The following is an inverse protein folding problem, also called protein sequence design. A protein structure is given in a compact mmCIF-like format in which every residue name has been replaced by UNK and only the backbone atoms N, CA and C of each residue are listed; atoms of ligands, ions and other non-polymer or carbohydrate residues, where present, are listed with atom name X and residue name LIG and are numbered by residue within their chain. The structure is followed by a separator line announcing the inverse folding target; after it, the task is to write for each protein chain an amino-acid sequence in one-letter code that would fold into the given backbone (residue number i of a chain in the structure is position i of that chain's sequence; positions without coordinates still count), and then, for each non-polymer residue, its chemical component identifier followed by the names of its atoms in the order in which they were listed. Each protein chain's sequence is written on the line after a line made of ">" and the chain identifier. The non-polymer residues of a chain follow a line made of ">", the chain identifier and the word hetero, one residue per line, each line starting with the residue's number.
data_IF_558320321419
#
_entry.id   IF_558320321419
#
_cell.length_a   1.000
_cell.length_b   1.000
_cell.length_c   1.000
_cell.angle_alpha   90.00
_cell.angle_beta   90.00
_cell.angle_gamma   90.00
#
_symmetry.space_group_name_H-M   'P 1'
#
loop_
_entity.id
_entity.type
_entity.pdbx_description
1 polymer ?
#
# COMPACT_ATOMS: atom_id res chain seq x y z
N UNK A 1 13.94 2.99 -0.78
CA UNK A 1 12.66 2.51 -0.84
C UNK A 1 11.51 3.71 -1.82
N UNK A 2 11.76 4.72 -0.64
CA UNK A 2 10.80 5.75 -1.46
C UNK A 2 11.24 6.11 -2.73
N UNK A 3 12.48 6.54 -3.26
CA UNK A 3 12.84 7.02 -4.34
C UNK A 3 12.47 6.27 -6.01
N UNK A 4 12.56 4.98 -5.44
CA UNK A 4 12.13 3.65 -6.59
C UNK A 4 11.04 3.34 -6.35
N UNK A 5 10.08 3.50 -5.32
CA UNK A 5 8.82 3.60 -4.94
C UNK A 5 8.05 4.92 -6.00
N UNK A 6 8.50 5.91 -6.21
CA UNK A 6 7.76 7.32 -6.28
C UNK A 6 8.18 7.25 -8.17
N UNK A 7 9.13 7.06 -8.35
CA UNK A 7 9.99 6.67 -9.73
C UNK A 7 9.23 5.82 -10.86
N UNK A 8 8.93 4.66 -10.28
CA UNK A 8 8.40 3.09 -10.84
C UNK A 8 6.65 3.43 -10.73
N UNK A 9 6.29 4.27 -9.71
CA UNK A 9 5.07 4.19 -9.77
C UNK A 9 4.65 5.70 -10.64
N UNK A 10 4.28 7.42 -9.92
CA UNK A 10 3.87 8.05 -10.34
C UNK A 10 5.02 8.70 -11.46
N UNK A 11 6.04 8.21 -11.15
CA UNK A 11 7.11 8.78 -12.33
C UNK A 11 6.48 8.00 -13.80
N UNK A 12 6.75 6.95 -13.52
CA UNK A 12 6.48 6.24 -14.70
C UNK A 12 4.91 6.63 -15.44
N UNK A 13 4.02 6.55 -14.51
CA UNK A 13 2.72 6.18 -14.71
C UNK A 13 2.58 7.87 -15.47
N UNK A 14 3.24 8.89 -15.20
CA UNK A 14 3.10 10.28 -15.58
C UNK A 14 3.79 10.32 -17.01
N UNK A 15 4.85 9.74 -17.14
CA UNK A 15 5.61 9.60 -18.21
C UNK A 15 4.72 9.26 -19.47
N UNK A 16 4.04 7.65 -19.24
CA UNK A 16 2.98 7.51 -19.88
C UNK A 16 2.20 7.90 -20.33
N UNK A 17 1.00 8.88 -19.11
CA UNK A 17 0.21 9.92 -19.26
C UNK A 17 0.28 11.48 -20.11
N UNK A 18 2.22 11.70 -20.35
CA UNK A 18 2.23 13.01 -21.18
C UNK A 18 2.83 12.29 -22.72
N UNK A 19 2.92 10.86 -22.86
CA UNK A 19 2.79 10.37 -24.29
C UNK A 19 1.68 9.07 -24.87
N UNK A 20 0.24 9.11 -24.01
CA UNK A 20 -0.36 8.77 -24.06
C UNK A 20 -1.67 9.63 -25.30
N UNK A 21 -1.80 9.07 -26.27
CA UNK A 21 -2.62 9.71 -27.16
C UNK A 21 -4.35 9.41 -27.10
N UNK A 22 -4.42 8.89 -25.72
CA UNK A 22 -5.76 8.70 -25.64
C UNK A 22 -6.90 9.45 -26.13
N UNK A 23 -8.08 8.81 -26.18
CA UNK A 23 -9.19 9.47 -26.12
C UNK A 23 -9.68 10.79 -24.63
N UNK A 24 -9.54 12.10 -25.49
CA UNK A 24 -9.41 13.16 -24.07
C UNK A 24 -10.74 12.87 -23.30
N UNK A 25 -11.72 12.15 -23.78
CA UNK A 25 -12.76 11.79 -23.21
C UNK A 25 -13.22 10.83 -21.84
N UNK A 26 -11.80 10.13 -21.52
CA UNK A 26 -11.87 9.17 -20.83
C UNK A 26 -11.11 9.83 -19.65
N UNK A 27 -11.44 9.31 -18.45
CA UNK A 27 -10.77 9.71 -17.22
C UNK A 27 -9.35 9.26 -17.38
N UNK A 28 -8.17 10.18 -17.14
CA UNK A 28 -6.74 10.54 -17.00
C UNK A 28 -6.01 10.32 -15.48
N UNK A 29 -4.84 10.64 -15.89
CA UNK A 29 -4.22 10.23 -14.27
C UNK A 29 -4.72 10.83 -12.79
N UNK A 30 -4.79 12.47 -13.81
CA UNK A 30 -4.83 13.66 -12.71
C UNK A 30 -6.35 13.28 -11.93
N UNK A 31 -7.22 12.56 -12.73
CA UNK A 31 -8.61 12.22 -12.51
C UNK A 31 -9.27 11.58 -11.32
N UNK A 32 -7.90 10.56 -10.64
CA UNK A 32 -8.01 9.72 -9.55
C UNK A 32 -7.10 10.16 -8.20
N UNK A 33 -7.38 10.73 -7.18
CA UNK A 33 -6.89 10.92 -6.31
C UNK A 33 -5.98 10.23 -5.81
N UNK A 34 -6.57 9.11 -5.58
CA UNK A 34 -5.22 7.55 -5.71
C UNK A 34 -3.96 7.84 -6.30
N UNK A 35 -4.49 7.70 -7.56
CA UNK A 35 -2.81 8.02 -8.43
C UNK A 35 -2.36 9.16 -7.97
N UNK A 36 -2.58 10.35 -7.82
CA UNK A 36 -2.34 12.08 -7.48
C UNK A 36 -1.53 11.86 -6.78
N UNK A 37 -2.15 11.59 -5.04
CA UNK A 37 -1.46 11.92 -3.86
C UNK A 37 -0.78 10.13 -3.17
N UNK A 38 -1.67 8.97 -3.75
CA UNK A 38 -1.64 8.07 -3.27
C UNK A 38 -0.03 7.28 -4.10
N UNK A 39 0.00 7.51 -5.35
CA UNK A 39 0.99 7.03 -6.09
C UNK A 39 2.36 8.54 -5.69
N UNK A 40 2.09 9.43 -5.98
CA UNK A 40 3.41 10.27 -5.66
C UNK A 40 3.68 10.49 -4.20
N UNK A 41 2.60 10.80 -3.22
CA UNK A 41 2.89 11.15 -1.87
C UNK A 41 3.13 9.46 -0.81
N UNK A 42 1.70 9.18 -0.90
CA UNK A 42 2.00 8.09 -0.28
C UNK A 42 2.66 6.56 0.36
N UNK A 43 2.34 6.06 -1.31
CA UNK A 43 3.19 4.77 -1.26
C UNK A 43 4.72 5.01 -1.01
N UNK A 44 5.36 6.25 -1.43
CA UNK A 44 6.97 6.86 -1.38
C UNK A 44 7.03 7.00 0.20
N UNK A 45 6.52 7.94 0.55
CA UNK A 45 6.03 7.71 2.55
C UNK A 45 6.04 6.70 3.33
N UNK A 46 5.21 5.71 2.78
CA UNK A 46 4.93 4.06 3.52
C UNK A 46 6.54 3.84 3.25
N UNK A 47 6.54 3.64 1.74
CA UNK A 47 8.44 2.74 1.65
C UNK A 47 9.34 3.62 2.62
N UNK A 48 9.83 4.97 2.87
CA UNK A 48 10.48 5.38 3.60
C UNK A 48 10.35 5.34 5.14
N UNK A 49 8.98 5.22 5.44
CA UNK A 49 8.51 5.08 7.11
C UNK A 49 8.48 3.03 7.18
N UNK A 50 8.54 2.48 5.93
CA UNK A 50 8.49 0.86 6.51
C UNK A 50 10.67 0.23 6.51
N UNK A 51 11.05 1.27 5.52
CA UNK A 51 12.57 1.45 5.71
C UNK A 51 13.18 2.01 6.77
N UNK A 52 12.91 2.94 7.29
CA UNK A 52 13.66 3.20 9.07
C UNK A 52 13.02 2.88 9.91
N UNK A 53 11.93 2.23 9.53
CA UNK A 53 11.36 1.13 10.81
C UNK A 53 12.16 -0.19 10.79
N UNK A 54 12.28 -0.53 9.96
CA UNK A 54 12.93 -1.81 9.69
C UNK A 54 14.78 -1.93 9.97
N UNK A 55 15.25 -0.47 9.56
CA UNK A 55 16.40 -0.20 10.13
C UNK A 55 16.92 0.07 11.67
N UNK A 56 15.80 0.26 11.97
CA UNK A 56 15.59 0.93 14.07
C UNK A 56 15.08 -0.45 14.39
N UNK A 57 15.02 -1.62 13.75
CA UNK A 57 14.55 -3.18 14.50
C UNK A 57 15.05 -4.17 14.46
N UNK A 58 15.92 -4.71 15.70
CA UNK A 58 16.74 -6.32 15.55
C UNK A 58 15.71 -7.20 14.49
N UNK A 59 17.07 -7.74 14.05
CA UNK A 59 16.44 -9.17 12.91
C UNK A 59 16.00 -10.03 13.69
N UNK A 60 14.80 -10.16 13.24
CA UNK A 60 13.97 -11.86 14.31
C UNK A 60 14.27 -13.13 13.39
N UNK A 61 14.21 -13.93 14.00
CA UNK A 61 14.01 -15.72 13.63
C UNK A 61 13.17 -15.95 12.21
N UNK A 62 13.42 -16.40 11.17
CA UNK A 62 12.55 -16.73 10.02
C UNK A 62 12.09 -15.34 9.33
N UNK A 63 12.89 -14.27 9.17
CA UNK A 63 12.55 -13.36 8.37
C UNK A 63 11.97 -13.08 6.85
N UNK A 64 13.02 -13.87 6.11
CA UNK A 64 12.59 -14.28 5.05
C UNK A 64 11.37 -14.98 4.56
N UNK A 65 11.09 -16.26 5.46
CA UNK A 65 9.71 -16.42 5.00
C UNK A 65 8.40 -15.59 5.29
N UNK A 66 8.84 -14.78 6.62
CA UNK A 66 7.61 -14.09 6.88
C UNK A 66 7.28 -12.85 5.87
N UNK A 67 8.34 -12.55 5.60
CA UNK A 67 8.50 -11.66 4.17
C UNK A 67 8.16 -11.85 3.04
N UNK A 68 8.20 -13.26 2.49
CA UNK A 68 8.04 -13.96 1.44
C UNK A 68 5.98 -14.49 1.11
N UNK A 69 6.08 -14.83 2.52
CA UNK A 69 4.89 -14.80 2.97
C UNK A 69 3.49 -13.82 2.79
N UNK A 70 4.21 -12.48 3.70
CA UNK A 70 3.66 -10.82 3.58
C UNK A 70 3.29 -11.03 1.87
N UNK A 71 4.76 -11.08 1.44
CA UNK A 71 4.66 -10.69 -0.12
C UNK A 71 3.77 -11.38 -1.02
N UNK A 72 3.85 -12.75 -0.53
CA UNK A 72 2.98 -13.47 -1.66
C UNK A 72 1.36 -13.44 -1.67
N UNK A 73 1.21 -13.02 0.12
CA UNK A 73 -0.57 -12.48 0.18
C UNK A 73 -0.41 -10.72 -0.64
N UNK A 74 0.75 -9.91 -0.50
CA UNK A 74 0.61 -8.74 -0.79
C UNK A 74 -0.01 -8.86 -2.60
N UNK A 75 1.30 -9.82 -2.91
CA UNK A 75 0.60 -9.60 -4.57
C UNK A 75 -0.15 -10.79 -5.16
N UNK A 76 -1.08 -11.57 -4.09
CA UNK A 76 -2.25 -11.87 -4.37
C UNK A 76 -3.34 -11.44 -4.61
N UNK A 77 -3.51 -9.93 -3.56
CA UNK A 77 -4.47 -8.84 -3.75
C UNK A 77 -4.37 -8.23 -4.67
N UNK A 78 -3.04 -8.14 -5.08
CA UNK A 78 -2.43 -6.94 -6.88
C UNK A 78 -3.25 -7.72 -7.36
N UNK A 79 -3.03 -8.63 -7.63
CA UNK A 79 -3.13 -9.34 -8.64
C UNK A 79 -4.74 -9.86 -9.06
N UNK A 80 -5.17 -10.43 -8.19
CA UNK A 80 -6.80 -10.46 -7.60
C UNK A 80 -7.38 -9.09 -8.31
N UNK A 81 -7.08 -8.44 -7.60
CA UNK A 81 -7.95 -6.15 -8.25
C UNK A 81 -7.85 -6.44 -9.63
N UNK A 82 -6.30 -6.75 -10.31
CA UNK A 82 -6.42 -6.13 -11.73
C UNK A 82 -7.18 -7.27 -12.39
N UNK A 83 -7.08 -8.55 -12.17
CA UNK A 83 -7.91 -9.46 -12.79
C UNK A 83 -9.64 -9.40 -12.43
N UNK A 84 -10.39 -8.78 -11.72
CA UNK A 84 -11.41 -8.30 -11.27
C UNK A 84 -11.33 -7.15 -11.82
N UNK A 85 -10.73 -5.99 -12.55
CA UNK A 85 -11.06 -5.17 -13.54
C UNK A 85 -11.42 -5.92 -14.58
N UNK A 86 -10.79 -6.57 -15.16
CA UNK A 86 -10.43 -7.45 -16.18
C UNK A 86 -11.39 -7.96 -16.71
N UNK A 87 -11.78 -9.05 -16.04
CA UNK A 87 -12.76 -10.05 -15.61
C UNK A 87 -14.22 -8.78 -15.77
N UNK A 88 -15.01 -7.66 -15.47
CA UNK A 88 -15.90 -7.35 -15.57
C UNK A 88 -16.68 -6.62 -17.14
N UNK A 89 -17.46 -7.48 -17.03
CA UNK A 89 -18.06 -6.76 -18.87
C UNK A 89 -18.42 -5.52 -18.55
N UNK A 90 -18.83 -4.84 -17.61
CA UNK A 90 -18.94 -2.97 -17.33
C UNK A 90 -18.17 -2.16 -16.73
N UNK A 91 -16.48 -2.92 -16.98
CA UNK A 91 -16.10 -1.52 -15.58
C UNK A 91 -15.71 0.13 -16.27
N UNK A 92 -15.34 0.62 -15.27
CA UNK A 92 -15.38 2.00 -15.27
C UNK A 92 -14.11 2.87 -16.29
N UNK A 93 -13.94 2.79 -17.33
CA UNK A 93 -13.46 2.68 -18.19
C UNK A 93 -12.72 4.02 -18.11
N UNK A 94 -11.30 3.69 -18.53
CA UNK A 94 -10.36 4.99 -17.81
C UNK A 94 -9.06 5.27 -19.33
N UNK A 95 -7.97 5.86 -19.21
CA UNK A 95 -7.10 5.64 -20.33
C UNK A 95 -6.26 4.53 -20.12
N UNK A 96 -6.08 3.94 -18.87
CA UNK A 96 -5.13 2.59 -18.64
C UNK A 96 -6.25 1.12 -19.30
N UNK A 97 -7.32 1.43 -19.12
CA UNK A 97 -8.72 -0.04 -19.22
C UNK A 97 -9.69 1.50 -19.95
N UNK A 98 -9.05 1.48 -21.56
CA UNK A 98 -10.18 2.33 -22.69
C UNK A 98 -11.45 1.22 -22.94
N UNK A 99 -11.55 -0.11 -22.77
CA UNK A 99 -12.64 -1.01 -22.82
C UNK A 99 -12.47 -2.20 -22.27
N UNK A 100 -13.68 -2.96 -22.26
CA UNK A 100 -13.56 -3.70 -21.25
C UNK A 100 -12.52 -4.82 -21.44
N UNK A 101 -12.17 -5.89 -20.78
CA UNK A 101 -11.21 -7.02 -20.76
C UNK A 101 -9.79 -6.76 -21.55
N UNK A 102 -9.81 -4.97 -21.59
CA UNK A 102 -8.07 -4.52 -22.44
C UNK A 102 -7.26 -3.43 -21.71
N UNK A 103 -6.50 -4.09 -21.07
CA UNK A 103 -5.81 -2.96 -20.63
C UNK A 103 -4.27 -2.47 -21.84
N UNK A 104 -4.37 -0.89 -21.82
CA UNK A 104 -2.98 -0.11 -22.56
C UNK A 104 -1.87 -1.04 -22.26
N UNK A 105 -0.89 -0.22 -22.84
CA UNK A 105 0.52 -0.47 -22.33
C UNK A 105 0.84 0.15 -20.84
N UNK A 106 0.26 1.22 -20.87
CA UNK A 106 0.24 1.96 -19.14
C UNK A 106 -0.90 1.08 -18.47
N UNK A 107 -1.45 0.44 -18.82
CA UNK A 107 -2.80 -0.18 -17.66
C UNK A 107 -1.53 -1.63 -17.27
N UNK A 108 -1.08 -2.33 -18.55
CA UNK A 108 -0.07 -3.57 -18.11
C UNK A 108 0.92 -2.72 -17.00
N UNK A 109 1.63 -1.96 -17.31
CA UNK A 109 2.55 -1.50 -16.32
C UNK A 109 2.19 -1.07 -14.73
N UNK A 110 1.22 -0.56 -14.64
CA UNK A 110 0.20 -0.10 -13.67
C UNK A 110 0.28 -1.11 -12.91
N UNK A 111 -0.68 -2.60 -13.33
CA UNK A 111 -1.30 -3.90 -12.94
C UNK A 111 0.03 -4.77 -12.20
N UNK A 112 1.05 -4.48 -12.97
CA UNK A 112 2.49 -4.88 -12.45
C UNK A 112 3.18 -4.63 -11.45
N UNK A 113 3.22 -2.90 -11.55
CA UNK A 113 3.52 -1.71 -10.58
C UNK A 113 2.79 -2.16 -9.14
N UNK A 114 1.37 -1.86 -9.44
CA UNK A 114 0.89 -1.96 -7.98
C UNK A 114 0.79 -3.40 -7.28
N UNK A 115 0.62 -5.01 -8.30
CA UNK A 115 1.02 -6.07 -7.66
C UNK A 115 2.23 -5.90 -6.80
N UNK A 116 3.64 -5.57 -7.81
CA UNK A 116 4.82 -6.21 -7.07
C UNK A 116 5.02 -4.91 -5.78
N UNK A 117 4.62 -3.60 -5.66
CA UNK A 117 4.62 -2.55 -4.74
C UNK A 117 3.72 -3.71 -3.62
N UNK A 118 2.02 -3.66 -3.79
CA UNK A 118 1.43 -4.35 -2.78
C UNK A 118 2.52 -6.24 -1.95
N UNK A 119 2.65 -6.71 -2.53
CA UNK A 119 4.00 -7.87 -2.53
C UNK A 119 4.78 -6.86 -1.53
N UNK A 120 5.73 -5.88 -1.92
CA UNK A 120 6.63 -5.30 -1.20
C UNK A 120 6.36 -4.34 -0.01
N UNK A 121 5.36 -4.41 -0.05
CA UNK A 121 4.58 -3.49 1.09
C UNK A 121 3.79 -4.25 2.54
N UNK A 122 3.33 -5.50 1.96
CA UNK A 122 3.04 -6.57 2.36
C UNK A 122 4.31 -7.01 3.16
N UNK A 123 4.92 -7.65 2.84
CA UNK A 123 6.38 -8.06 3.08
C UNK A 123 7.19 -7.34 4.49
N UNK A 124 7.67 -6.24 3.97
CA UNK A 124 8.22 -5.07 4.79
C UNK A 124 7.25 -4.93 5.97
N UNK A 125 5.81 -5.15 5.88
CA UNK A 125 4.82 -4.49 7.22
C UNK A 125 5.03 -6.14 7.77
N UNK A 126 4.81 -6.59 7.53
CA UNK A 126 4.98 -8.48 8.34
C UNK A 126 6.19 -8.49 8.80
N UNK A 127 7.26 -8.32 8.53
CA UNK A 127 8.32 -8.23 8.71
C UNK A 127 8.67 -6.79 9.83
N UNK A 128 8.55 -5.70 9.72
CA UNK A 128 8.66 -4.63 10.40
C UNK A 128 7.74 -4.43 11.96
N UNK A 129 6.65 -4.99 11.58
CA UNK A 129 5.76 -6.19 12.84
C UNK A 129 6.55 -6.70 13.53
N UNK A 130 7.08 -7.62 12.70
CA UNK A 130 7.13 -8.97 13.80
C UNK A 130 9.00 -8.84 14.49
N UNK A 131 9.28 -7.66 13.67
CA UNK A 131 10.59 -7.56 14.36
C UNK A 131 10.45 -6.54 15.84
N UNK A 132 9.09 -5.95 15.73
CA UNK A 132 9.04 -4.84 16.29
C UNK A 132 7.75 -5.43 17.80
N UNK A 133 7.25 -6.57 17.58
CA UNK A 133 6.54 -7.41 18.65
C UNK A 133 7.45 -7.93 19.45
N UNK A 134 8.91 -8.94 18.70
CA UNK A 134 9.96 -9.10 19.16
C UNK A 134 11.26 -8.29 20.26
N UNK A 135 10.59 -7.21 19.79
CA UNK A 135 11.76 -6.08 20.57
C UNK A 135 11.63 -5.88 21.86
N UNK A 136 11.99 -5.89 22.98
CA UNK A 136 11.87 -5.69 23.97
C UNK A 136 11.67 -4.30 24.31
N UNK A 137 11.88 -2.96 23.51
CA UNK A 137 12.28 -2.04 23.21
C UNK A 137 11.57 -1.05 22.02
N UNK A 138 11.18 -0.57 21.56
CA UNK A 138 10.92 0.36 20.83
C UNK A 138 11.13 1.90 20.46
N UNK A 139 12.12 2.14 19.64
CA UNK A 139 12.54 3.52 19.66
C UNK A 139 11.21 4.67 19.62
N UNK A 140 10.92 5.67 19.91
CA UNK A 140 10.17 6.24 19.64
C UNK A 140 10.04 6.71 18.56
N UNK A 141 11.35 7.27 17.66
CA UNK A 141 11.52 7.35 16.01
C UNK A 141 10.97 5.91 15.51
N UNK A 142 10.84 4.88 15.79
CA UNK A 142 10.87 3.96 14.99
C UNK A 142 9.13 3.83 14.90
N UNK A 143 8.83 3.72 16.47
CA UNK A 143 7.72 3.74 16.51
C UNK A 143 6.55 5.13 15.42
N UNK A 144 7.16 6.01 15.82
CA UNK A 144 6.46 7.26 14.82
C UNK A 144 6.55 6.77 13.37
N UNK A 145 7.56 6.22 13.05
CA UNK A 145 7.40 5.52 11.38
C UNK A 145 6.79 4.53 11.21
N UNK A 146 6.37 3.41 12.49
CA UNK A 146 5.34 2.51 11.79
C UNK A 146 3.64 3.55 11.68
N UNK A 147 3.81 4.17 12.79
CA UNK A 147 2.21 4.67 12.80
C UNK A 147 2.33 5.62 11.64
N UNK A 148 3.26 6.54 10.76
CA UNK A 148 2.99 6.89 9.75
C UNK A 148 2.98 6.08 8.47
N UNK A 149 3.49 5.18 8.47
CA UNK A 149 3.23 3.63 7.23
C UNK A 149 1.73 3.21 7.89
N UNK A 150 1.73 2.87 8.53
CA UNK A 150 0.01 2.46 8.97
C UNK A 150 -0.78 3.04 8.61
N UNK A 151 -0.42 4.76 8.35
CA UNK A 151 -1.56 5.87 8.45
C UNK A 151 -1.47 6.50 6.98
N UNK A 152 -0.80 6.66 6.06
CA UNK A 152 -0.09 6.93 4.69
C UNK A 152 -0.83 5.15 4.18
N UNK A 153 -1.01 4.53 4.85
CA UNK A 153 -1.85 3.06 4.37
C UNK A 153 -3.65 2.88 4.08
N UNK A 154 -3.98 4.10 5.41
CA UNK A 154 -5.61 3.74 5.68
C UNK A 154 -5.41 5.09 4.37
N UNK A 155 -5.27 5.71 4.48
CA UNK A 155 -5.42 7.45 3.64
C UNK A 155 -5.73 6.69 1.88
N UNK A 156 -4.17 5.89 1.77
CA UNK A 156 -4.03 5.24 0.23
C UNK A 156 -5.61 4.38 0.33
N UNK A 157 -5.91 3.76 1.22
CA UNK A 157 -6.72 2.48 0.93
C UNK A 157 -8.24 3.69 0.71
N UNK A 158 -7.87 4.64 1.93
CA UNK A 158 -9.58 5.30 1.65
C UNK A 158 -9.85 5.97 0.43
N UNK A 159 -8.32 6.71 -0.68
CA UNK A 159 -7.97 7.17 -1.96
C UNK A 159 -8.79 6.15 -2.97
N UNK A 160 -8.45 4.95 -2.64
CA UNK A 160 -9.01 3.96 -3.44
C UNK A 160 -10.21 3.68 -3.67
N UNK A 161 -10.83 3.73 -2.22
CA UNK A 161 -12.54 4.01 -2.22
C UNK A 161 -13.27 4.92 -2.19
N UNK A 162 -12.17 6.04 -2.30
CA UNK A 162 -13.00 7.22 -3.07
C UNK A 162 -13.46 7.37 -4.37
N UNK A 163 -12.04 6.84 -4.93
CA UNK A 163 -12.34 6.95 -6.89
C UNK A 163 -13.00 5.56 -7.05
N UNK A 164 -13.47 4.56 -6.45
CA UNK A 164 -14.35 3.87 -6.89
C UNK A 164 -15.92 3.87 -6.23
N UNK A 165 -16.10 5.06 -5.38
CA UNK A 165 -17.45 5.10 -4.66
C UNK A 165 -18.65 5.39 -5.94
N UNK A 166 -18.16 5.97 -7.19
CA UNK A 166 -19.03 5.97 -8.64
C UNK A 166 -19.55 4.54 -8.83
N UNK A 167 -18.64 3.43 -8.44
CA UNK A 167 -18.19 2.04 -8.90
C UNK A 167 -18.30 0.83 -8.40
N UNK A 168 -19.05 1.30 -7.21
CA UNK A 168 -19.16 -0.02 -6.08
C UNK A 168 -20.09 -0.98 -6.68
N UNK A 169 -20.31 -1.16 -7.75
CA UNK A 169 -20.99 -2.82 -7.91
C UNK A 169 -20.18 -3.48 -8.04
N UNK A 170 -18.55 -3.22 -8.46
CA UNK A 170 -17.69 -4.45 -8.73
C UNK A 170 -16.96 -5.46 -7.10
N UNK A 171 -17.32 -6.76 -7.46
CA UNK A 171 -16.87 -7.03 -6.38
C UNK A 171 -15.21 -7.04 -6.14
N UNK A 172 -14.87 -6.68 -6.94
CA UNK A 172 -13.23 -6.32 -7.06
C UNK A 172 -12.73 -4.88 -6.39
N UNK A 173 -13.80 -3.99 -6.20
CA UNK A 173 -13.53 -2.83 -5.49
C UNK A 173 -13.99 -2.80 -3.97
N UNK A 174 -14.83 -4.20 -3.97
CA UNK A 174 -15.06 -4.38 -2.11
C UNK A 174 -14.15 -5.48 -1.58
N UNK A 175 -13.66 -6.15 -2.17
CA UNK A 175 -12.23 -6.90 -1.89
C UNK A 175 -11.58 -6.23 -1.45
N UNK A 176 -10.94 -5.10 -2.78
CA UNK A 176 -9.82 -4.61 -2.59
C UNK A 176 -9.17 -3.34 -1.51
N UNK A 177 -10.88 -2.97 -1.39
CA UNK A 177 -10.98 -2.09 -0.04
C UNK A 177 -11.25 -2.79 1.58
N UNK A 178 -11.63 -3.79 1.76
CA UNK A 178 -11.80 -4.51 2.57
C UNK A 178 -9.89 -5.13 2.85
N UNK A 179 -9.45 -5.47 2.46
CA UNK A 179 -8.12 -5.86 2.23
C UNK A 179 -7.16 -4.56 2.94
N UNK A 180 -7.23 -3.67 2.20
CA UNK A 180 -6.85 -2.45 2.71
C UNK A 180 -6.61 -1.88 3.89
N UNK A 181 -7.89 -1.74 4.58
CA UNK A 181 -9.00 -1.44 5.92
C UNK A 181 -8.41 -2.47 7.05
N UNK A 182 -8.41 -3.76 6.67
CA UNK A 182 -7.59 -4.77 7.37
C UNK A 182 -6.23 -4.56 7.77
N UNK A 183 -5.06 -4.48 6.56
CA UNK A 183 -3.72 -4.03 6.77
C UNK A 183 -3.55 -2.92 7.77
N UNK A 184 -4.18 -1.69 7.79
CA UNK A 184 -4.60 -0.33 8.19
C UNK A 184 -4.47 -0.57 9.75
N UNK A 185 -5.84 -1.56 10.17
CA UNK A 185 -5.95 -1.94 11.47
C UNK A 185 -4.98 -2.81 11.90
N UNK A 186 -4.13 -3.56 11.27
CA UNK A 186 -2.78 -4.37 12.30
C UNK A 186 -2.23 -3.76 12.44
N UNK A 187 -2.08 -2.56 11.65
CA UNK A 187 -0.44 -1.58 12.20
C UNK A 187 -1.10 -0.75 13.28
N UNK A 188 -2.24 -0.05 12.95
CA UNK A 188 -3.14 0.75 14.47
C UNK A 188 -3.02 0.23 15.62
N UNK A 189 -3.51 -0.96 15.46
CA UNK A 189 -3.38 -2.11 17.13
C UNK A 189 -2.07 -2.12 17.80
N UNK A 190 -1.41 -2.29 16.31
CA UNK A 190 0.43 -2.43 17.35
C UNK A 190 0.68 -1.34 17.30
N UNK A 191 0.28 0.01 16.73
CA UNK A 191 1.11 1.20 17.73
C UNK A 191 0.58 1.01 19.05
N UNK A 192 -1.10 1.38 19.17
CA UNK A 192 -1.17 0.78 20.38
C UNK A 192 -0.95 -0.10 21.35
N UNK A 193 -1.16 -1.07 20.74
CA UNK A 193 0.10 -2.44 22.33
C UNK A 193 1.14 -1.69 22.67
N UNK A 194 1.93 -1.34 21.36
CA UNK A 194 3.39 -0.71 21.97
C UNK A 194 3.23 0.37 22.83
N UNK A 195 2.84 1.42 22.43
CA UNK A 195 2.34 2.27 23.84
C UNK A 195 1.66 1.69 25.14
N UNK A 196 1.15 0.94 25.57
CA UNK A 196 0.66 0.04 26.08
C UNK A 196 2.01 -0.50 27.15
N UNK A 197 2.96 -1.05 26.58
CA UNK A 197 4.03 -1.17 26.83
C UNK A 197 5.29 -0.44 27.36
N UNK A 198 5.40 0.66 27.05
CA UNK A 198 5.76 1.36 27.00
C UNK A 198 5.74 2.09 28.60
N UNK A 199 4.05 2.37 28.83
CA UNK A 199 3.95 3.19 30.10
C UNK A 199 3.58 2.78 31.66
N UNK A 200 4.39 1.07 31.36
CA UNK A 200 3.90 0.14 32.69
C UNK A 200 5.61 0.09 33.15
N UNK A 201 6.73 0.64 32.43
CA UNK A 201 8.03 0.65 32.66
C UNK A 201 8.52 2.14 33.33
N UNK A 202 7.53 3.02 33.15
CA UNK A 202 7.77 4.31 34.09
C UNK A 202 7.03 3.87 35.44
N UNK A 203 5.93 3.34 35.36
CA UNK A 203 5.37 3.00 36.90
C UNK A 203 6.19 1.95 38.01
N UNK A 204 7.43 1.36 37.42
CA UNK A 204 7.68 0.63 38.36
C UNK A 204 9.30 1.52 38.81
N UNK A 205 9.31 1.98 38.57
CA UNK A 205 10.99 3.00 39.05
C UNK A 205 10.28 3.91 40.01
N UNK A 206 9.55 3.99 40.35
CA UNK A 206 9.14 5.08 42.10
C UNK A 206 8.61 4.47 43.20
N UNK A 207 8.86 2.90 42.98
CA UNK A 207 8.71 2.09 43.81
C UNK A 207 9.60 1.79 44.95
#
# INVERSE_FOLDING_TARGET
>A
MAAGTFLAGFGAMYGFHLCADGPHELRGLFTYESATWGDAVLLPTMAACLSLSLSGLAAARHERAIAGMGAVFGFSIGVASQVGWLMDPHPALNWTLPRPHHFTAAGWYHAAFLSGAAAAFAGASALALTRAIRSPAVAPSVRRSLISAGAATVAFAGLVLYDNVATRSTAASRFTGAAGLAGAAGLAVLALVSMRRSGNRTGNARG
#
